data_IF_256756596764
#
_entry.id   IF_256756596764
#
_cell.length_a   1.000
_cell.length_b   1.000
_cell.length_c   1.000
_cell.angle_alpha   90.00
_cell.angle_beta   90.00
_cell.angle_gamma   90.00
#
_symmetry.space_group_name_H-M   'P 1'
#
loop_
_entity.id
_entity.type
_entity.pdbx_description
1 polymer ?
#
# COMPACT_ATOMS: atom_id res chain seq x y z
N UNK A 1 1.43 15.22 -7.06
CA UNK A 1 2.42 14.04 -6.63
C UNK A 1 2.26 13.66 -5.31
N UNK A 2 1.92 12.04 -5.92
CA UNK A 2 1.43 10.75 -4.44
C UNK A 2 2.85 10.42 -3.70
N UNK A 3 3.17 10.78 -2.47
CA UNK A 3 4.43 10.32 -1.85
C UNK A 3 4.37 9.29 -1.41
N UNK A 4 5.28 8.76 -1.65
CA UNK A 4 5.23 7.01 -1.08
C UNK A 4 5.66 7.12 0.71
N UNK A 5 5.46 7.50 1.63
CA UNK A 5 5.31 7.00 3.43
C UNK A 5 5.99 6.41 3.95
N UNK A 6 6.10 5.13 3.62
CA UNK A 6 6.36 3.92 3.61
C UNK A 6 7.13 2.84 2.62
N UNK A 7 7.94 2.29 2.20
CA UNK A 7 8.02 0.70 1.64
C UNK A 7 9.21 -0.18 2.16
N UNK A 8 8.63 -1.31 1.89
CA UNK A 8 9.03 -2.65 2.61
C UNK A 8 8.77 -4.15 1.18
N UNK A 9 10.23 -4.58 1.03
CA UNK A 9 9.83 -5.84 0.09
C UNK A 9 9.82 -7.00 1.19
N UNK A 10 8.38 -7.85 0.82
CA UNK A 10 8.17 -9.05 1.17
C UNK A 10 9.15 -10.26 0.76
N UNK A 11 9.83 -11.53 1.58
CA UNK A 11 10.20 -12.71 1.24
C UNK A 11 10.11 -13.01 -0.17
N UNK A 12 8.90 -12.64 -0.56
CA UNK A 12 8.15 -13.38 -2.24
C UNK A 12 8.77 -12.18 -3.15
N UNK A 13 9.19 -11.27 -2.65
CA UNK A 13 9.70 -10.34 -3.75
C UNK A 13 8.67 -9.21 -4.68
N UNK A 14 7.34 -9.42 -3.95
CA UNK A 14 5.95 -8.23 -3.78
C UNK A 14 7.24 -7.26 -3.36
N UNK A 15 6.83 -6.03 -3.27
CA UNK A 15 7.10 -4.80 -2.70
C UNK A 15 5.44 -4.40 -2.02
N UNK A 16 5.38 -4.01 -0.40
CA UNK A 16 4.53 -3.22 0.14
C UNK A 16 4.29 -2.24 0.32
N UNK A 17 3.83 -0.98 -0.27
CA UNK A 17 3.93 0.33 0.42
C UNK A 17 2.63 1.04 0.41
N UNK A 18 3.37 2.38 1.73
CA UNK A 18 1.81 3.14 1.81
C UNK A 18 2.31 4.49 1.45
N UNK A 19 1.26 4.69 0.12
CA UNK A 19 1.26 5.66 -0.63
C UNK A 19 0.02 6.54 0.18
N UNK A 20 0.69 8.10 0.37
CA UNK A 20 -0.30 9.05 0.52
C UNK A 20 -1.05 9.92 -0.94
N UNK A 21 -2.41 9.99 -0.84
CA UNK A 21 -2.79 10.24 -1.94
C UNK A 21 -3.85 11.82 -1.99
N UNK A 22 -3.18 12.35 -0.51
CA UNK A 22 -3.22 13.51 -0.10
C UNK A 22 -2.06 14.59 -1.11
N UNK A 23 -2.00 15.73 -1.48
CA UNK A 23 -1.07 16.93 -1.39
C UNK A 23 0.14 16.93 -0.02
N UNK A 24 1.19 17.00 -0.21
CA UNK A 24 1.65 17.41 1.18
C UNK A 24 1.48 18.50 1.81
N UNK A 25 1.40 18.09 2.97
CA UNK A 25 1.18 19.63 3.80
C UNK A 25 -0.79 19.75 3.57
N UNK A 26 -1.34 19.15 3.13
CA UNK A 26 -2.93 19.10 3.45
C UNK A 26 -3.46 18.21 4.06
N UNK A 27 -4.43 18.60 4.96
CA UNK A 27 -5.12 17.94 6.23
C UNK A 27 -6.65 17.70 5.24
N UNK A 28 -7.28 16.51 5.91
CA UNK A 28 -7.00 15.39 6.53
C UNK A 28 -6.07 14.73 5.46
N UNK A 29 -5.20 13.54 6.21
CA UNK A 29 -4.29 13.15 5.57
C UNK A 29 -4.88 11.79 4.97
N UNK A 30 -4.75 11.20 3.76
CA UNK A 30 -5.37 10.12 3.45
C UNK A 30 -4.35 9.49 2.58
N UNK A 31 -3.88 7.81 2.89
CA UNK A 31 -3.37 7.08 2.68
C UNK A 31 -3.81 5.81 2.11
N UNK A 32 -3.02 5.08 1.44
CA UNK A 32 -3.20 3.78 1.05
C UNK A 32 -2.28 2.56 1.07
N UNK A 33 -2.58 1.41 1.24
CA UNK A 33 -1.61 0.68 1.35
C UNK A 33 -1.94 -0.29 -0.07
N UNK A 34 -0.63 -0.33 -0.93
CA UNK A 34 -0.61 -0.83 -1.98
C UNK A 34 0.92 -1.96 -1.96
N UNK A 35 0.42 -3.27 -2.81
CA UNK A 35 1.27 -4.03 -3.18
C UNK A 35 1.54 -4.18 -4.49
N UNK A 36 3.20 -4.09 -5.02
CA UNK A 36 3.76 -4.24 -6.29
C UNK A 36 4.23 -5.86 -6.37
N UNK A 37 3.02 -6.53 -7.36
CA UNK A 37 3.87 -7.83 -7.79
C UNK A 37 4.45 -7.63 -8.93
N UNK A 38 4.93 -6.99 -9.20
CA UNK A 38 5.64 -6.79 -10.79
C UNK A 38 7.31 -7.55 -10.82
N UNK A 39 7.58 -7.67 -9.28
CA UNK A 39 8.93 -8.37 -9.28
C UNK A 39 8.96 -9.72 -9.18
N UNK A 40 7.41 -10.59 -8.85
CA UNK A 40 7.05 -12.05 -8.17
C UNK A 40 6.95 -12.63 -9.17
N UNK A 41 7.24 -12.57 -10.64
CA UNK A 41 6.95 -13.26 -12.01
C UNK A 41 6.36 -12.79 -13.07
N UNK A 42 6.48 -13.44 -14.21
CA UNK A 42 6.22 -12.52 -15.49
C UNK A 42 4.42 -13.33 -15.98
N UNK A 43 4.10 -11.76 -15.74
CA UNK A 43 2.56 -11.09 -16.54
C UNK A 43 1.86 -10.69 -15.42
N UNK A 44 1.60 -9.03 -16.07
CA UNK A 44 0.26 -8.94 -17.13
C UNK A 44 0.47 -7.49 -17.27
N UNK A 45 -0.05 -7.16 -18.60
CA UNK A 45 0.59 -5.77 -19.24
C UNK A 45 -0.03 -4.95 -19.43
N UNK A 46 -0.26 -4.59 -18.33
CA UNK A 46 -1.41 -3.05 -17.51
C UNK A 46 -0.56 -2.25 -17.12
N UNK A 47 0.80 -1.70 -17.36
CA UNK A 47 1.73 -0.82 -16.74
C UNK A 47 1.21 0.22 -16.53
N UNK A 48 0.32 0.85 -16.99
CA UNK A 48 -0.17 2.07 -16.70
C UNK A 48 -1.03 2.43 -15.59
N UNK A 49 -1.49 1.39 -14.57
CA UNK A 49 -2.64 1.45 -13.64
C UNK A 49 -1.84 1.25 -12.39
N UNK A 50 -1.57 2.25 -11.31
CA UNK A 50 -1.44 1.76 -10.06
C UNK A 50 -2.21 0.83 -9.29
N UNK A 51 -1.38 0.01 -8.70
CA UNK A 51 -1.66 -1.65 -8.21
C UNK A 51 -2.97 -0.95 -7.33
N UNK A 52 -3.63 -1.63 -7.08
CA UNK A 52 -4.83 -1.55 -6.46
C UNK A 52 -4.77 -1.32 -4.68
N UNK A 53 -5.14 -0.24 -4.20
CA UNK A 53 -5.27 -0.19 -3.20
C UNK A 53 -5.69 -1.05 -2.11
N UNK A 54 -4.98 -1.72 -0.90
CA UNK A 54 -5.40 -2.73 -0.48
C UNK A 54 -6.37 -2.08 0.58
N UNK A 55 -6.01 -0.92 1.25
CA UNK A 55 -6.73 -0.29 2.44
C UNK A 55 -6.53 0.78 2.01
N UNK A 56 -7.75 1.97 2.91
CA UNK A 56 -7.55 2.99 2.71
C UNK A 56 -7.73 3.87 4.01
N UNK A 57 -6.83 4.89 5.04
CA UNK A 57 -7.28 5.31 5.85
C UNK A 57 -6.48 6.68 5.60
N UNK A 58 -7.62 7.56 6.78
CA UNK A 58 -7.89 8.93 6.52
C UNK A 58 -7.13 9.14 8.40
N UNK A 59 -6.63 10.44 8.21
CA UNK A 59 -6.46 10.97 9.56
C UNK A 59 -5.99 12.36 9.74
N UNK A 60 -5.76 13.33 10.70
CA UNK A 60 -5.44 14.62 10.88
C UNK A 60 -3.44 14.64 10.57
N UNK A 61 -2.87 13.79 10.92
CA UNK A 61 -1.33 13.68 10.84
C UNK A 61 -1.08 12.61 9.63
N UNK A 62 0.73 12.79 8.91
CA UNK A 62 1.20 11.93 8.03
C UNK A 62 1.34 10.41 9.04
N UNK A 63 1.98 11.11 10.22
CA UNK A 63 2.29 9.98 11.43
C UNK A 63 1.12 9.23 12.06
N UNK A 64 0.00 9.78 12.21
CA UNK A 64 -0.85 8.69 12.79
C UNK A 64 -1.38 7.62 11.63
N UNK A 65 -1.63 8.49 10.44
CA UNK A 65 -2.28 7.38 9.02
C UNK A 65 -1.11 6.57 8.99
N UNK A 66 0.40 6.96 9.04
CA UNK A 66 1.54 6.14 8.76
C UNK A 66 1.29 4.67 9.97
N UNK A 67 0.96 5.09 11.56
CA UNK A 67 0.81 4.60 12.49
C UNK A 67 -0.26 3.45 12.56
N UNK A 68 -1.41 4.23 12.09
CA UNK A 68 -2.82 3.48 11.65
C UNK A 68 -2.78 1.78 10.56
N UNK A 69 -1.63 2.22 9.41
CA UNK A 69 -1.34 1.34 8.50
C UNK A 69 0.17 0.34 8.79
N UNK A 70 0.92 0.69 9.75
CA UNK A 70 2.02 0.31 9.79
C UNK A 70 1.63 -1.40 10.76
N UNK A 71 0.72 -1.79 11.30
CA UNK A 71 0.64 -3.13 11.24
C UNK A 71 0.31 -4.03 10.64
N UNK A 72 -0.12 -3.36 9.25
CA UNK A 72 -0.41 -4.21 8.33
C UNK A 72 0.64 -4.46 7.42
N UNK A 73 1.41 -3.50 7.15
CA UNK A 73 2.09 -3.66 6.24
C UNK A 73 3.47 -4.73 6.86
N UNK A 74 3.75 -4.17 8.33
CA UNK A 74 4.81 -5.07 8.66
C UNK A 74 4.50 -6.68 8.61
N UNK A 75 3.54 -6.88 8.85
CA UNK A 75 2.85 -8.59 8.93
C UNK A 75 2.55 -9.46 7.72
N UNK A 76 3.75 -9.75 7.04
CA UNK A 76 2.90 -10.65 5.90
C UNK A 76 1.49 -11.35 5.46
N UNK A 77 1.43 -12.32 6.71
CA UNK A 77 -0.08 -12.60 6.84
C UNK A 77 -1.13 -11.59 6.95
N UNK A 78 -0.90 -10.54 7.61
CA UNK A 78 -1.95 -9.14 7.20
C UNK A 78 -1.90 -8.72 5.91
N UNK A 79 -1.10 -8.94 5.04
CA UNK A 79 -0.95 -7.95 3.71
C UNK A 79 -2.05 -9.51 2.80
N UNK A 80 -1.59 -10.87 3.50
CA UNK A 80 -2.05 -12.00 2.75
C UNK A 80 -3.73 -12.03 2.64
N UNK A 81 -3.99 -11.74 3.93
CA UNK A 81 -5.16 -11.33 4.50
C UNK A 81 -6.12 -10.16 3.93
N UNK A 82 -5.36 -9.32 3.56
CA UNK A 82 -6.25 -8.30 2.78
C UNK A 82 -6.23 -8.32 1.31
N UNK A 83 -5.63 -9.16 0.77
CA UNK A 83 -4.99 -9.36 -0.58
C UNK A 83 -6.62 -10.71 -0.78
N UNK A 84 -6.65 -11.95 0.04
CA UNK A 84 -7.77 -12.56 -0.20
C UNK A 84 -9.34 -11.65 -0.22
N UNK A 85 -9.10 -10.95 0.96
CA UNK A 85 -10.37 -10.45 0.75
C UNK A 85 -10.92 -9.56 -0.17
N UNK A 86 -9.67 -8.77 -0.56
CA UNK A 86 -10.16 -8.31 -1.92
C UNK A 86 -10.72 -8.74 -3.23
N UNK A 87 -10.08 -10.45 -3.12
CA UNK A 87 -10.50 -11.44 -4.21
C UNK A 87 -9.70 -11.51 -4.95
N UNK A 88 -8.06 -10.82 -4.84
CA UNK A 88 -7.00 -11.55 -5.48
C UNK A 88 -6.60 -12.91 -5.74
N UNK A 89 -6.86 -13.45 -6.65
CA UNK A 89 -6.30 -15.08 -6.38
C UNK A 89 -4.84 -15.03 -6.66
#
# INVERSE_FOLDING_TARGET
MSEVLYERTMPEGATVRIRRLTPAEAAPVRAVIEVDRRNSGPRSIDARRSPPALMAVEGETEQGVVAALLPFVEEDAAIARLLAQRGAP
#
